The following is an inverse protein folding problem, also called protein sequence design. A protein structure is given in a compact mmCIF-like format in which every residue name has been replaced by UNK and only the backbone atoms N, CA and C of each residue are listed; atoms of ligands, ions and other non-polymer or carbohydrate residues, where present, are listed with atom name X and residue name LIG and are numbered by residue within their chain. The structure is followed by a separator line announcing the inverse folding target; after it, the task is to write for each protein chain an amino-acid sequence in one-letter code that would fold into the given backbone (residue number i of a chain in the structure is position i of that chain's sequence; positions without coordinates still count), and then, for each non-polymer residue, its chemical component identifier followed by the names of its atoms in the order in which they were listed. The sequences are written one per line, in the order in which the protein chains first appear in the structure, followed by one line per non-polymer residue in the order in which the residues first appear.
data_IF_036922888626
#
_entry.id   IF_036922888626
#
_cell.length_a   1.000
_cell.length_b   1.000
_cell.length_c   1.000
_cell.angle_alpha   90.00
_cell.angle_beta   90.00
_cell.angle_gamma   90.00
#
_symmetry.space_group_name_H-M   'P 1'
#
loop_
_entity.id
_entity.type
_entity.pdbx_description
1 polymer ?
#
# COMPACT_ATOMS: atom_id res chain seq x y z
N UNK A 1 -80.20 34.09 -26.30
CA UNK A 1 -79.28 33.97 -25.01
C UNK A 1 -78.36 32.99 -25.32
N UNK A 2 -76.89 32.82 -25.08
CA UNK A 2 -76.05 32.18 -24.91
C UNK A 2 -75.41 31.92 -26.09
N UNK A 3 -74.19 32.78 -26.45
CA UNK A 3 -73.38 32.43 -27.63
C UNK A 3 -72.47 31.64 -27.51
N UNK A 4 -71.70 30.49 -27.69
CA UNK A 4 -70.23 30.11 -28.18
C UNK A 4 -69.81 30.03 -29.78
N UNK A 5 -68.66 31.19 -29.90
CA UNK A 5 -67.60 31.00 -30.71
C UNK A 5 -66.95 29.44 -30.69
N UNK A 6 -66.00 28.94 -31.75
CA UNK A 6 -65.79 29.91 -32.92
C UNK A 6 -64.80 28.24 -33.39
N UNK A 7 -64.10 28.63 -34.75
CA UNK A 7 -62.68 27.96 -35.36
C UNK A 7 -63.02 26.98 -35.77
N UNK A 8 -63.14 26.69 -37.34
CA UNK A 8 -62.70 25.87 -38.63
C UNK A 8 -61.31 25.89 -38.54
N UNK A 9 -60.59 24.70 -38.63
CA UNK A 9 -59.33 24.56 -39.29
C UNK A 9 -59.15 23.49 -39.99
N UNK A 10 -58.60 24.16 -41.34
CA UNK A 10 -58.36 23.12 -42.56
C UNK A 10 -57.36 22.90 -41.79
N UNK A 11 -56.71 21.59 -42.24
CA UNK A 11 -56.05 20.52 -42.45
C UNK A 11 -55.05 19.82 -43.95
N UNK A 12 -54.09 20.66 -43.53
CA UNK A 12 -53.46 20.54 -45.20
C UNK A 12 -52.22 19.35 -45.57
N UNK A 13 -52.57 18.89 -46.61
CA UNK A 13 -51.75 17.47 -47.10
C UNK A 13 -50.21 18.60 -47.10
N UNK A 14 -49.33 18.07 -46.53
CA UNK A 14 -48.09 18.13 -46.73
C UNK A 14 -47.10 17.02 -47.00
N UNK A 15 -46.52 15.92 -48.11
CA UNK A 15 -45.82 15.25 -48.12
C UNK A 15 -44.02 15.61 -48.16
N UNK A 16 -43.59 15.90 -47.10
CA UNK A 16 -42.18 16.35 -46.93
C UNK A 16 -41.43 15.02 -46.77
N UNK A 17 -40.79 14.39 -47.73
CA UNK A 17 -39.78 13.59 -47.62
C UNK A 17 -38.22 13.97 -47.44
N UNK A 18 -37.88 13.44 -46.19
CA UNK A 18 -36.21 13.98 -45.20
C UNK A 18 -35.32 12.53 -45.07
N UNK A 19 -35.15 12.40 -45.91
CA UNK A 19 -33.79 12.16 -45.83
C UNK A 19 -33.02 11.10 -44.40
N UNK A 20 -32.52 10.07 -44.62
CA UNK A 20 -32.02 9.17 -43.82
C UNK A 20 -30.62 9.89 -43.90
N UNK A 21 -29.80 10.31 -42.44
CA UNK A 21 -28.82 10.94 -42.05
C UNK A 21 -28.16 9.33 -41.74
N UNK A 22 -27.10 9.11 -42.09
CA UNK A 22 -25.93 7.99 -41.81
C UNK A 22 -25.12 8.96 -40.52
N UNK A 23 -25.43 8.59 -39.27
CA UNK A 23 -24.49 8.97 -37.87
C UNK A 23 -24.51 7.60 -37.45
N UNK A 24 -22.90 7.16 -37.83
CA UNK A 24 -22.21 7.24 -36.65
C UNK A 24 -21.84 7.37 -36.34
N UNK A 25 -22.42 7.47 -35.16
CA UNK A 25 -21.63 7.69 -33.71
C UNK A 25 -21.47 6.85 -33.02
N UNK A 26 -19.82 6.58 -33.55
CA UNK A 26 -18.91 5.99 -32.80
C UNK A 26 -18.07 6.78 -31.91
N UNK A 27 -19.39 7.15 -30.90
CA UNK A 27 -18.10 8.11 -29.92
C UNK A 27 -17.52 6.88 -29.20
N UNK A 28 -16.66 5.93 -29.36
CA UNK A 28 -15.38 5.64 -28.56
C UNK A 28 -14.69 6.93 -28.00
N UNK A 29 -14.83 6.88 -26.68
CA UNK A 29 -14.56 7.89 -25.66
C UNK A 29 -13.67 7.06 -25.41
N UNK A 30 -12.54 6.74 -26.24
CA UNK A 30 -10.74 6.13 -26.57
C UNK A 30 -10.24 7.25 -25.67
N UNK A 31 -10.31 7.36 -24.58
CA UNK A 31 -9.72 7.70 -23.98
C UNK A 31 -8.77 6.81 -22.74
N UNK A 32 -8.15 6.05 -24.02
CA UNK A 32 -7.24 5.47 -23.21
C UNK A 32 -5.76 6.13 -22.71
N UNK A 33 -6.32 6.60 -21.05
CA UNK A 33 -5.87 7.55 -19.87
C UNK A 33 -4.74 6.52 -20.47
N UNK A 34 -3.12 6.39 -20.51
CA UNK A 34 -2.20 5.89 -20.29
C UNK A 34 -1.86 5.63 -18.83
N UNK A 35 -2.65 4.84 -18.26
CA UNK A 35 -2.47 4.36 -16.44
C UNK A 35 -1.05 4.00 -16.30
N UNK A 36 -0.11 5.47 -15.85
CA UNK A 36 0.78 5.00 -15.12
C UNK A 36 0.97 4.76 -13.78
N UNK A 37 2.29 3.86 -13.41
CA UNK A 37 2.58 3.55 -12.70
C UNK A 37 3.09 4.91 -11.76
N UNK A 38 2.41 4.94 -10.16
CA UNK A 38 3.18 5.93 -9.34
C UNK A 38 4.40 5.99 -9.41
N UNK A 39 5.37 6.95 -8.94
CA UNK A 39 6.85 7.13 -9.09
C UNK A 39 7.48 6.58 -8.07
N UNK A 40 6.53 6.36 -6.96
CA UNK A 40 7.07 5.25 -5.71
C UNK A 40 7.25 3.88 -5.93
N UNK A 41 6.73 3.19 -6.84
CA UNK A 41 6.93 2.16 -7.41
C UNK A 41 8.13 1.44 -8.02
N UNK A 42 9.04 3.29 -8.43
CA UNK A 42 10.32 2.66 -8.59
C UNK A 42 11.52 2.63 -7.32
N UNK A 43 11.12 2.55 -6.48
CA UNK A 43 11.96 2.37 -5.02
C UNK A 43 11.84 0.93 -4.95
N UNK A 44 10.82 0.20 -5.20
CA UNK A 44 10.57 -1.36 -5.20
C UNK A 44 11.72 -2.01 -5.95
N UNK A 45 12.11 -3.30 -4.98
CA UNK A 45 13.53 -3.96 -5.24
C UNK A 45 13.06 -4.59 -6.56
N UNK A 46 13.74 -4.20 -7.96
CA UNK A 46 13.62 -4.78 -9.17
C UNK A 46 13.42 -6.43 -9.26
N UNK A 47 14.32 -6.98 -8.23
CA UNK A 47 15.02 -8.33 -7.79
C UNK A 47 14.09 -8.78 -7.50
N UNK A 48 13.06 -8.62 -6.67
CA UNK A 48 12.30 -9.35 -5.49
C UNK A 48 10.40 -8.69 -5.50
N UNK A 49 10.42 -7.80 -6.78
CA UNK A 49 9.10 -7.89 -7.37
C UNK A 49 9.05 -7.57 -8.53
N UNK A 50 7.64 -8.00 -9.30
CA UNK A 50 7.21 -7.47 -10.30
C UNK A 50 6.02 -6.84 -10.21
N UNK A 51 6.25 -5.39 -10.84
CA UNK A 51 4.82 -4.67 -10.88
C UNK A 51 4.70 -3.81 -12.06
N UNK A 52 3.09 -4.41 -12.12
CA UNK A 52 2.66 -4.00 -13.32
C UNK A 52 1.13 -4.25 -13.39
N UNK A 53 0.77 -2.92 -14.24
CA UNK A 53 -0.87 -2.21 -14.32
C UNK A 53 -1.46 -3.67 -14.94
N UNK A 54 -2.92 -3.74 -14.24
CA UNK A 54 -3.77 -4.79 -15.12
C UNK A 54 -4.98 -4.50 -15.02
N UNK A 55 -5.71 -3.46 -15.71
CA UNK A 55 -6.77 -2.84 -16.02
C UNK A 55 -7.01 -1.67 -14.56
N UNK A 56 -7.54 -1.32 -14.12
CA UNK A 56 -7.48 0.08 -12.90
C UNK A 56 -6.74 -0.23 -11.83
N UNK A 57 -5.77 -1.52 -11.65
CA UNK A 57 -5.18 -2.42 -10.68
C UNK A 57 -3.54 -2.20 -11.08
N UNK A 58 -2.97 -1.84 -9.54
CA UNK A 58 -1.76 -2.40 -9.62
C UNK A 58 -1.25 -3.77 -9.26
N UNK A 59 -0.96 -4.22 -9.38
CA UNK A 59 -0.20 -5.78 -8.78
C UNK A 59 0.61 -5.82 -8.52
N UNK A 60 1.44 -6.03 -7.80
CA UNK A 60 2.69 -6.34 -6.91
C UNK A 60 2.87 -7.68 -6.94
N UNK A 61 3.67 -8.66 -7.36
CA UNK A 61 4.60 -10.10 -7.25
C UNK A 61 5.29 -9.93 -6.57
N UNK A 62 5.69 -10.53 -5.04
CA UNK A 62 6.85 -10.23 -4.24
C UNK A 62 7.30 -12.17 -4.51
N UNK A 63 8.79 -12.23 -4.45
CA UNK A 63 8.86 -13.47 -3.92
C UNK A 63 9.23 -13.52 -2.59
N UNK A 64 8.76 -12.24 -1.83
CA UNK A 64 8.95 -12.50 -0.18
C UNK A 64 10.28 -12.04 0.54
N UNK A 65 11.29 -12.23 -0.46
CA UNK A 65 13.13 -12.05 0.18
C UNK A 65 13.60 -10.49 0.17
N UNK A 66 13.72 -10.01 1.17
CA UNK A 66 14.42 -9.02 2.01
C UNK A 66 15.84 -8.95 0.88
N UNK A 67 16.61 -7.55 0.47
CA UNK A 67 17.69 -7.32 -0.19
C UNK A 67 18.69 -6.65 0.58
N UNK A 68 18.32 -6.84 2.41
CA UNK A 68 19.28 -6.55 2.99
C UNK A 68 20.23 -7.18 3.64
N UNK A 69 21.28 -7.20 4.50
CA UNK A 69 21.83 -8.19 5.38
C UNK A 69 20.73 -8.22 6.75
N UNK A 70 20.56 -9.82 7.14
CA UNK A 70 20.11 -10.10 8.13
C UNK A 70 20.88 -11.61 9.13
N UNK A 71 20.33 -11.43 10.03
CA UNK A 71 21.10 -12.87 10.89
C UNK A 71 20.40 -13.99 11.05
N UNK A 72 18.79 -13.56 9.74
CA UNK A 72 17.73 -14.72 9.80
C UNK A 72 18.48 -15.48 8.02
N UNK A 73 19.36 -14.78 7.43
CA UNK A 73 19.56 -16.00 6.31
C UNK A 73 20.42 -16.87 6.85
N UNK A 74 20.33 -18.00 6.08
CA UNK A 74 21.01 -19.64 6.40
C UNK A 74 22.53 -18.95 5.79
N UNK A 75 23.07 -19.68 6.84
CA UNK A 75 24.46 -19.46 7.15
C UNK A 75 25.37 -19.67 5.85
N UNK A 76 25.99 -19.22 5.41
CA UNK A 76 26.78 -18.61 4.50
C UNK A 76 26.31 -18.17 3.44
N UNK A 77 25.05 -17.69 3.26
CA UNK A 77 24.57 -16.46 1.94
C UNK A 77 25.37 -15.60 2.70
N UNK A 78 25.53 -14.14 1.14
CA UNK A 78 25.96 -13.68 1.05
C UNK A 78 25.42 -12.30 2.07
N UNK A 79 24.49 -12.17 2.48
CA UNK A 79 23.28 -11.58 3.30
C UNK A 79 23.94 -12.23 4.40
N UNK A 80 24.08 -12.61 5.01
CA UNK A 80 23.92 -13.65 6.38
C UNK A 80 25.21 -12.45 7.32
N UNK A 81 24.77 -12.41 8.18
CA UNK A 81 25.62 -11.72 9.32
C UNK A 81 25.28 -11.76 10.67
N UNK A 82 26.90 -11.65 11.58
CA UNK A 82 26.09 -12.14 13.25
C UNK A 82 25.27 -11.29 13.63
N UNK A 83 24.22 -11.94 14.54
CA UNK A 83 23.03 -11.34 15.45
C UNK A 83 23.45 -9.74 15.96
N UNK A 84 23.49 -8.47 15.86
CA UNK A 84 23.93 -7.55 16.70
C UNK A 84 22.72 -6.59 18.09
N UNK A 85 21.76 -7.05 17.35
CA UNK A 85 20.32 -6.53 18.39
C UNK A 85 19.75 -7.42 19.08
N UNK A 86 19.79 -8.48 18.95
CA UNK A 86 19.29 -9.77 19.08
C UNK A 86 20.19 -11.05 19.37
N UNK A 87 20.15 -12.53 19.74
CA UNK A 87 20.85 -13.61 19.61
C UNK A 87 20.16 -14.70 18.77
N UNK A 88 21.25 -15.50 18.82
CA UNK A 88 20.69 -16.43 18.29
C UNK A 88 20.13 -17.98 19.27
N UNK A 89 20.23 -17.37 20.61
CA UNK A 89 19.38 -17.79 21.13
C UNK A 89 18.01 -17.13 21.78
N UNK A 90 17.77 -15.72 21.45
CA UNK A 90 16.44 -15.58 20.96
C UNK A 90 15.69 -15.20 19.60
N UNK A 91 16.35 -15.26 18.86
CA UNK A 91 15.72 -15.99 17.11
C UNK A 91 14.87 -16.65 17.10
N UNK A 92 14.13 -16.02 16.34
CA UNK A 92 12.61 -17.15 16.09
C UNK A 92 13.20 -18.21 15.30
N UNK A 93 12.86 -19.63 15.19
CA UNK A 93 13.21 -20.50 14.17
C UNK A 93 12.66 -20.27 12.70
N UNK A 94 14.23 -20.42 11.67
CA UNK A 94 13.49 -20.33 10.50
C UNK A 94 14.41 -19.59 9.99
N UNK A 95 15.23 -19.73 8.44
CA UNK A 95 16.06 -18.66 7.95
C UNK A 95 15.29 -18.70 6.70
N UNK A 96 15.78 -17.45 6.14
CA UNK A 96 14.61 -16.47 4.86
C UNK A 96 14.88 -16.93 3.79
N UNK A 97 15.68 -17.69 3.45
CA UNK A 97 15.97 -18.53 2.01
C UNK A 97 14.98 -20.00 2.18
N UNK A 98 14.57 -20.35 3.13
CA UNK A 98 14.15 -21.40 3.48
C UNK A 98 12.19 -21.68 3.13
N UNK A 99 11.58 -20.29 3.06
CA UNK A 99 10.48 -19.96 3.05
C UNK A 99 10.05 -19.74 1.43
N UNK A 100 8.92 -20.14 1.16
CA UNK A 100 8.14 -20.11 -0.40
C UNK A 100 7.37 -18.70 0.08
N UNK A 101 8.19 -17.99 0.56
CA UNK A 101 7.27 -16.52 0.76
C UNK A 101 7.10 -15.61 -0.12
N UNK A 102 6.35 -16.50 -1.16
CA UNK A 102 6.30 -15.59 -2.79
C UNK A 102 4.21 -14.86 -2.24
N UNK A 103 4.23 -13.53 -2.23
CA UNK A 103 3.13 -13.18 -1.89
C UNK A 103 2.35 -11.84 -3.68
N UNK A 104 0.76 -12.21 -3.35
CA UNK A 104 0.47 -11.14 -4.58
C UNK A 104 -0.17 -10.33 -3.73
N UNK A 105 0.05 -9.00 -4.31
CA UNK A 105 -0.94 -7.53 -3.68
C UNK A 105 -1.47 -7.15 -4.98
N UNK A 106 -2.86 -7.00 -5.07
CA UNK A 106 -3.87 -6.07 -6.09
C UNK A 106 -4.35 -4.74 -4.87
N UNK A 107 -3.95 -3.73 -5.58
CA UNK A 107 -4.60 -2.27 -5.26
C UNK A 107 -5.02 -1.69 -6.25
N UNK A 108 -6.10 -0.84 -6.13
CA UNK A 108 -6.31 0.46 -7.55
C UNK A 108 -5.45 1.39 -7.46
N UNK A 109 -5.57 1.98 -8.86
CA UNK A 109 -4.34 2.42 -9.12
C UNK A 109 -4.42 3.94 -8.32
N UNK A 110 -5.95 4.25 -7.89
CA UNK A 110 -5.69 5.38 -7.50
C UNK A 110 -6.62 5.06 -6.16
N UNK A 111 -6.11 4.58 -4.88
CA UNK A 111 -6.48 4.24 -3.97
C UNK A 111 -7.48 5.52 -3.12
N UNK A 112 -8.64 5.27 -2.64
CA UNK A 112 -9.52 6.21 -1.76
C UNK A 112 -9.89 5.82 -0.50
N UNK A 113 -9.84 6.81 0.38
CA UNK A 113 -10.59 6.81 1.64
C UNK A 113 -12.13 6.15 1.92
N UNK A 114 -11.59 5.22 3.17
CA UNK A 114 -13.07 4.60 3.18
C UNK A 114 -13.83 5.49 4.27
N UNK A 115 -15.65 4.92 4.11
CA UNK A 115 -16.14 6.22 5.27
C UNK A 115 -15.97 5.60 6.66
N UNK A 116 -14.87 4.37 7.00
CA UNK A 116 -14.84 4.18 7.57
C UNK A 116 -12.99 3.78 8.05
N UNK A 117 -12.86 3.53 9.01
CA UNK A 117 -11.28 2.74 9.48
C UNK A 117 -12.02 1.19 9.29
N UNK A 118 -10.71 0.61 9.46
CA UNK A 118 -11.32 -1.07 9.57
C UNK A 118 -9.80 -1.25 10.09
N UNK A 119 -9.79 -2.59 11.10
CA UNK A 119 -9.00 -3.58 12.08
C UNK A 119 -7.33 -4.27 10.81
N UNK A 120 -6.14 -4.02 11.45
CA UNK A 120 -5.40 -5.04 10.93
C UNK A 120 -5.66 -5.95 11.12
N UNK A 121 -5.09 -7.33 10.25
CA UNK A 121 -5.23 -8.48 10.29
C UNK A 121 -3.97 -9.12 11.20
N UNK A 122 -3.88 -10.35 11.68
CA UNK A 122 -2.80 -11.43 11.30
C UNK A 122 -1.99 -11.54 10.20
N UNK A 123 -0.45 -11.57 9.93
CA UNK A 123 0.08 -12.00 8.68
C UNK A 123 0.42 -10.71 8.24
N UNK A 124 0.30 -11.04 6.92
CA UNK A 124 1.19 -9.61 5.63
C UNK A 124 -0.22 -8.73 6.27
N UNK A 125 0.21 -6.93 5.56
CA UNK A 125 -0.41 -6.35 5.76
C UNK A 125 -0.07 -5.42 4.73
N UNK A 126 1.07 -5.47 4.21
CA UNK A 126 1.50 -4.78 3.02
C UNK A 126 2.99 -5.72 2.89
N UNK A 127 3.62 -4.83 1.58
CA UNK A 127 4.65 -5.19 1.18
C UNK A 127 5.90 -4.12 1.30
N UNK A 128 6.71 -4.24 1.99
CA UNK A 128 7.91 -3.39 2.16
C UNK A 128 9.02 -3.29 0.76
N UNK A 129 9.46 -2.51 0.38
CA UNK A 129 10.22 -1.99 -1.09
C UNK A 129 11.82 -2.85 -0.85
N UNK A 130 12.04 -3.26 -0.18
CA UNK A 130 12.55 -4.48 0.00
C UNK A 130 12.52 -5.73 -0.36
N UNK A 131 11.56 -5.96 -0.59
CA UNK A 131 10.51 -7.15 -0.69
C UNK A 131 9.86 -8.35 0.00
N UNK A 132 10.19 -8.21 1.52
CA UNK A 132 9.33 -8.66 2.10
C UNK A 132 7.92 -8.07 2.45
N UNK A 133 7.48 -8.97 3.32
CA UNK A 133 6.14 -8.40 4.19
C UNK A 133 6.07 -7.25 5.09
N UNK A 134 5.15 -6.57 5.34
CA UNK A 134 5.12 -5.65 6.84
C UNK A 134 3.84 -6.52 7.87
N UNK A 135 3.75 -6.51 8.63
CA UNK A 135 3.01 -7.05 9.51
C UNK A 135 2.30 -5.70 10.74
N UNK A 136 1.44 -5.82 11.39
CA UNK A 136 1.17 -5.07 12.48
C UNK A 136 1.50 -5.10 13.91
N UNK A 137 1.67 -4.59 15.00
CA UNK A 137 2.04 -4.54 16.31
C UNK A 137 2.02 -5.89 17.00
N UNK A 138 1.10 -7.11 15.89
CA UNK A 138 0.94 -8.16 17.02
C UNK A 138 1.36 -9.60 16.42
N UNK A 139 1.50 -10.19 17.18
CA UNK A 139 2.17 -11.61 17.28
C UNK A 139 0.59 -12.98 17.31
N UNK A 140 0.94 -14.08 16.78
CA UNK A 140 0.08 -14.62 16.85
C UNK A 140 -0.09 -15.03 18.02
N UNK A 141 -1.04 -15.39 18.90
CA UNK A 141 -2.53 -15.88 18.28
C UNK A 141 -3.57 -13.78 18.62
N UNK A 142 -3.46 -12.85 18.03
CA UNK A 142 -3.50 -11.97 17.97
C UNK A 142 -2.74 -10.66 19.53
N UNK A 143 -1.38 -11.01 20.27
CA UNK A 143 -0.95 -11.15 21.18
C UNK A 143 -0.17 -9.82 21.00
N UNK A 144 0.49 -8.24 22.08
CA UNK A 144 1.22 -7.76 21.26
C UNK A 144 2.54 -8.37 21.42
N UNK A 145 3.54 -7.14 20.30
CA UNK A 145 4.55 -8.03 19.73
C UNK A 145 5.66 -8.00 21.13
N UNK A 146 5.09 -7.99 22.48
CA UNK A 146 6.29 -7.26 23.36
C UNK A 146 7.39 -8.58 23.87
N UNK A 147 6.49 -9.84 23.70
CA UNK A 147 7.56 -10.82 23.52
C UNK A 147 8.36 -11.33 22.60
N UNK A 148 8.21 -11.32 21.34
CA UNK A 148 8.65 -11.51 20.08
C UNK A 148 9.58 -9.89 19.89
N UNK A 149 9.66 -8.84 20.60
CA UNK A 149 10.63 -7.81 19.99
C UNK A 149 12.26 -8.72 20.34
N UNK A 150 12.60 -9.02 21.42
CA UNK A 150 13.86 -9.45 21.67
C UNK A 150 13.99 -10.75 20.45
N UNK A 151 13.48 -11.40 19.32
CA UNK A 151 13.96 -12.03 18.40
C UNK A 151 13.64 -11.14 17.06
N UNK A 152 13.50 -9.75 16.98
CA UNK A 152 13.64 -8.72 15.71
C UNK A 152 15.40 -8.28 15.51
N UNK A 153 15.69 -8.64 14.45
CA UNK A 153 17.07 -8.30 13.52
C UNK A 153 17.21 -6.58 13.97
N UNK A 154 18.63 -5.99 13.32
CA UNK A 154 18.74 -5.01 13.79
C UNK A 154 17.70 -4.08 12.68
N UNK A 155 17.40 -4.71 11.53
CA UNK A 155 16.10 -3.82 10.87
C UNK A 155 14.25 -4.13 11.26
N UNK A 156 14.79 -4.98 12.09
CA UNK A 156 13.06 -4.40 12.91
C UNK A 156 12.04 -5.38 12.59
N UNK A 157 12.97 -6.64 12.13
CA UNK A 157 12.25 -8.18 11.73
C UNK A 157 12.45 -9.59 11.56
N UNK A 158 11.83 -10.23 11.90
CA UNK A 158 12.03 -12.12 12.41
C UNK A 158 11.66 -12.77 11.67
N UNK A 159 12.27 -14.48 11.54
CA UNK A 159 11.47 -14.95 10.96
C UNK A 159 9.93 -15.81 11.70
N UNK A 160 9.48 -15.87 10.75
CA UNK A 160 7.13 -16.53 11.75
C UNK A 160 7.67 -17.40 10.59
N UNK A 161 6.24 -18.10 10.84
CA UNK A 161 6.27 -19.76 10.27
C UNK A 161 5.90 -19.55 8.54
N UNK A 162 6.00 -18.71 8.06
CA UNK A 162 5.76 -18.35 6.44
C UNK A 162 6.46 -17.44 5.95
N UNK A 163 6.95 -16.37 6.77
CA UNK A 163 8.02 -15.10 6.03
C UNK A 163 8.69 -14.56 6.79
N UNK A 164 9.44 -13.86 6.06
CA UNK A 164 10.11 -13.29 7.05
C UNK A 164 9.46 -11.70 7.03
N UNK A 165 9.47 -10.80 7.64
CA UNK A 165 8.67 -9.96 8.24
C UNK A 165 8.70 -8.61 9.06
N UNK A 166 8.46 -7.40 8.76
CA UNK A 166 8.97 -6.50 9.54
C UNK A 166 7.34 -5.73 10.48
N UNK A 167 8.21 -5.96 11.64
CA UNK A 167 6.91 -5.19 12.18
C UNK A 167 7.42 -3.54 12.90
N UNK A 168 8.74 -2.92 12.95
CA UNK A 168 9.39 -2.24 13.64
C UNK A 168 10.05 -1.47 11.88
N UNK A 169 10.36 -0.03 12.13
CA UNK A 169 11.64 0.43 11.59
C UNK A 169 12.39 0.01 10.79
N UNK A 170 12.87 -0.22 9.57
CA UNK A 170 13.47 -0.50 8.88
C UNK A 170 14.67 -0.09 8.74
N UNK A 171 15.32 -0.01 10.18
CA UNK A 171 16.80 0.75 9.95
C UNK A 171 18.14 -0.08 8.68
N UNK A 172 17.83 -0.96 7.98
CA UNK A 172 18.56 -1.07 6.74
C UNK A 172 18.51 0.33 5.52
N UNK A 173 17.33 0.97 5.88
CA UNK A 173 17.11 2.02 4.89
C UNK A 173 16.02 2.94 5.20
N UNK A 174 15.57 2.94 6.76
CA UNK A 174 14.68 4.06 7.42
C UNK A 174 15.37 4.64 8.55
N UNK A 175 15.50 5.65 8.99
CA UNK A 175 16.43 5.69 9.93
C UNK A 175 15.63 7.58 10.53
N UNK A 176 14.83 7.74 11.33
CA UNK A 176 13.93 8.93 11.00
C UNK A 176 13.94 10.06 10.13
N UNK A 177 13.56 9.72 9.07
CA UNK A 177 13.37 10.21 7.87
C UNK A 177 11.76 10.22 7.20
N UNK A 178 12.46 10.72 6.36
CA UNK A 178 10.92 10.44 4.81
C UNK A 178 11.27 9.46 3.60
N UNK A 179 11.98 8.36 3.99
CA UNK A 179 12.13 7.32 3.54
C UNK A 179 10.83 6.61 3.07
N UNK A 180 10.71 5.98 1.39
CA UNK A 180 9.48 4.70 1.43
C UNK A 180 9.63 3.65 1.84
N UNK A 181 9.00 2.85 2.54
CA UNK A 181 9.08 2.07 3.33
C UNK A 181 8.36 0.82 2.73
N UNK A 182 7.31 1.15 2.10
CA UNK A 182 6.53 0.29 1.25
C UNK A 182 5.29 0.64 0.72
N UNK A 183 3.98 -0.11 0.87
CA UNK A 183 2.66 0.10 0.70
C UNK A 183 2.14 -0.98 1.88
N UNK A 184 0.32 -0.40 1.74
CA UNK A 184 0.06 -1.53 2.53
C UNK A 184 -1.35 -1.63 2.22
N UNK A 185 -2.03 -2.80 2.82
CA UNK A 185 -2.86 -4.06 1.57
C UNK A 185 -4.02 -3.08 1.24
N UNK A 186 -4.47 -1.80 1.47
CA UNK A 186 -5.62 -0.71 1.10
C UNK A 186 -5.44 0.16 0.21
N UNK A 187 -3.57 0.45 -0.42
CA UNK A 187 -3.65 0.87 -1.67
C UNK A 187 -2.27 2.07 -1.24
N UNK A 188 -2.16 2.66 0.63
CA UNK A 188 -1.45 3.72 0.81
C UNK A 188 -0.50 3.35 0.39
N UNK A 189 0.32 4.11 0.52
CA UNK A 189 2.39 3.74 0.61
C UNK A 189 2.43 4.79 2.32
N UNK A 190 3.26 3.96 2.52
CA UNK A 190 3.76 4.13 4.12
C UNK A 190 5.43 4.95 4.15
N UNK A 191 5.13 5.79 4.58
CA UNK A 191 6.66 6.37 4.34
C UNK A 191 7.36 6.77 6.13
N UNK A 192 8.74 6.74 6.16
CA UNK A 192 9.51 7.00 7.57
C UNK A 192 8.71 7.95 8.23
N UNK A 193 8.88 8.69 9.58
CA UNK A 193 8.55 8.84 10.76
C UNK A 193 8.46 10.33 10.16
N UNK A 194 9.19 11.01 9.25
CA UNK A 194 8.99 12.14 8.77
C UNK A 194 8.22 12.44 7.34
N UNK A 195 7.54 14.19 7.12
CA UNK A 195 7.08 13.95 5.99
C UNK A 195 7.90 14.93 5.36
N UNK A 196 8.40 14.22 3.98
CA UNK A 196 8.90 14.89 2.99
C UNK A 196 8.67 16.44 2.81
N UNK A 197 7.13 16.43 2.67
CA UNK A 197 7.14 18.61 2.56
C UNK A 197 7.48 19.12 3.79
N UNK A 198 7.03 18.86 4.84
CA UNK A 198 7.46 19.80 5.68
C UNK A 198 9.23 19.62 6.81
N UNK A 199 9.82 18.18 5.91
CA UNK A 199 10.86 18.44 6.72
C UNK A 199 10.84 18.03 7.86
N UNK A 200 9.92 17.47 8.77
CA UNK A 200 9.90 17.43 9.98
C UNK A 200 8.66 15.93 10.09
N UNK A 201 8.23 16.02 11.92
CA UNK A 201 7.48 15.04 12.08
C UNK A 201 5.64 15.77 11.64
N UNK A 202 5.12 14.62 10.90
CA UNK A 202 3.92 15.43 10.48
C UNK A 202 2.72 15.78 11.74
N UNK A 203 2.15 16.40 11.74
CA UNK A 203 1.49 17.26 13.25
C UNK A 203 -0.38 16.99 13.06
N UNK A 204 -0.31 16.85 11.70
CA UNK A 204 -1.82 16.62 11.43
C UNK A 204 -2.25 15.09 11.00
N UNK A 205 -1.68 14.15 11.80
CA UNK A 205 -2.21 12.64 11.56
C UNK A 205 -3.34 12.68 11.70
N UNK A 206 -4.30 11.58 11.15
CA UNK A 206 -5.38 11.63 11.46
C UNK A 206 -5.33 10.35 12.48
N UNK A 207 -6.25 9.50 12.53
CA UNK A 207 -6.16 8.11 13.38
C UNK A 207 -5.63 7.12 13.02
N UNK A 208 -5.17 7.06 11.69
CA UNK A 208 -4.52 5.52 11.34
C UNK A 208 -3.31 6.37 10.80
N UNK A 209 -2.86 7.19 11.61
CA UNK A 209 -1.39 7.63 11.58
C UNK A 209 -1.23 8.13 10.13
N UNK A 210 -2.12 8.95 9.02
CA UNK A 210 -2.00 8.75 7.75
C UNK A 210 -2.43 10.96 7.29
N UNK A 211 -1.95 11.29 6.74
CA UNK A 211 -2.39 12.63 6.04
C UNK A 211 -2.57 12.58 4.78
N UNK A 212 -2.97 14.21 4.19
CA UNK A 212 -2.74 14.40 3.11
C UNK A 212 -1.69 15.35 2.51
N UNK A 213 -0.12 15.16 2.04
CA UNK A 213 0.74 15.63 1.75
C UNK A 213 1.54 15.48 0.66
N UNK A 214 2.31 16.10 -0.19
CA UNK A 214 2.90 15.75 -1.22
C UNK A 214 4.00 14.97 -0.69
N UNK A 215 4.79 14.39 -1.47
CA UNK A 215 5.40 13.07 -1.01
C UNK A 215 6.92 13.57 -2.02
N UNK A 216 8.30 12.91 -1.78
CA UNK A 216 9.36 12.63 -2.61
C UNK A 216 8.85 12.57 -4.23
N UNK A 217 7.60 11.84 -3.79
CA UNK A 217 7.27 11.15 -5.64
C UNK A 217 6.09 11.73 -5.87
N UNK A 218 5.42 13.18 -5.87
CA UNK A 218 4.43 13.41 -6.57
C UNK A 218 4.79 15.15 -6.00
N UNK A 219 4.46 15.95 -6.87
CA UNK A 219 4.50 17.43 -6.61
C UNK A 219 2.65 17.37 -6.02
N UNK A 220 1.48 16.62 -6.78
CA UNK A 220 0.59 16.65 -6.15
C UNK A 220 0.22 16.11 -4.86
N UNK A 221 -0.66 16.78 -4.23
CA UNK A 221 -0.97 15.89 -2.54
C UNK A 221 -1.85 14.46 -2.51
N UNK A 222 -1.35 13.71 -1.89
CA UNK A 222 -2.08 12.51 -1.63
C UNK A 222 -1.56 12.09 -0.32
N UNK A 223 -2.92 11.36 -0.14
CA UNK A 223 -3.34 10.28 1.68
C UNK A 223 -1.88 9.08 1.48
N UNK A 224 -0.90 9.56 2.52
CA UNK A 224 -0.12 8.43 2.68
C UNK A 224 -0.10 8.36 4.45
N UNK A 225 0.39 7.10 4.63
CA UNK A 225 0.64 6.71 6.24
C UNK A 225 2.20 6.98 6.19
N UNK A 226 2.60 7.70 8.25
CA UNK A 226 3.72 7.46 8.61
C UNK A 226 4.31 6.01 9.37
N UNK A 227 5.28 6.03 9.69
CA UNK A 227 5.93 5.20 10.64
C UNK A 227 4.92 5.83 12.22
N UNK A 228 4.79 5.04 12.71
CA UNK A 228 4.34 5.64 14.05
C UNK A 228 5.02 6.03 14.91
N UNK A 229 5.49 7.52 15.09
CA UNK A 229 6.64 8.61 15.73
C UNK A 229 5.92 8.37 17.69
N UNK A 230 5.66 7.01 18.04
CA UNK A 230 5.81 7.14 19.53
C UNK A 230 6.66 5.80 19.99
N UNK A 231 7.35 5.88 20.89
CA UNK A 231 8.25 4.64 21.79
C UNK A 231 7.14 3.78 22.09
N UNK A 232 7.78 2.26 21.37
CA UNK A 232 7.12 1.44 21.71
C UNK A 232 8.22 0.68 22.70
N UNK A 233 7.98 0.16 23.91
CA UNK A 233 8.80 -0.70 25.22
C UNK A 233 9.55 0.11 25.17
N UNK A 234 9.80 1.83 24.99
CA UNK A 234 10.78 2.68 25.29
C UNK A 234 11.71 2.62 24.45
N UNK A 235 12.30 1.74 23.19
CA UNK A 235 12.91 1.31 22.51
C UNK A 235 13.00 1.70 21.36
N UNK A 236 11.35 1.35 20.48
CA UNK A 236 11.15 0.69 19.10
C UNK A 236 10.04 1.80 19.05
N UNK A 237 9.76 1.99 17.32
CA UNK A 237 9.08 2.62 16.20
C UNK A 237 8.48 1.47 15.94
N UNK A 238 7.23 1.19 15.57
CA UNK A 238 6.17 0.48 14.90
C UNK A 238 5.98 1.13 13.89
N UNK A 239 5.93 0.32 12.44
CA UNK A 239 5.41 0.43 11.15
C UNK A 239 4.09 1.04 11.22
N UNK A 240 3.08 -0.01 11.55
CA UNK A 240 1.60 0.57 11.13
C UNK A 240 1.17 -0.25 12.35
N UNK A 241 1.02 0.25 13.31
CA UNK A 241 -0.05 -0.64 14.56
C UNK A 241 -2.08 -0.15 14.08
N UNK A 242 -2.26 0.74 13.60
CA UNK A 242 -3.66 1.42 13.12
C UNK A 242 -4.38 0.60 12.38
N UNK A 243 -5.52 0.93 12.89
CA UNK A 243 -6.49 0.68 11.66
C UNK A 243 -6.02 1.58 10.03
N UNK A 244 -6.64 0.42 8.89
CA UNK A 244 -6.27 0.83 8.08
C UNK A 244 -7.72 2.40 7.44
N UNK A 245 -7.05 3.21 6.19
CA UNK A 245 -8.24 4.54 6.03
C UNK A 245 -8.38 3.95 4.98
N UNK A 246 -8.46 3.07 3.87
CA UNK A 246 -8.71 2.63 2.69
C UNK A 246 -9.56 1.51 2.59
N UNK A 247 -9.95 0.89 1.25
CA UNK A 247 -10.32 -0.77 1.12
C UNK A 247 -9.36 -1.78 1.29
N UNK A 248 -8.83 -2.07 2.35
CA UNK A 248 -7.85 -3.55 2.28
C UNK A 248 -8.20 -4.57 1.48
N UNK A 249 -7.54 -5.09 0.78
CA UNK A 249 -7.44 -5.73 -0.93
C UNK A 249 -6.51 -7.19 0.30
N UNK A 250 -6.49 -8.25 -0.24
CA UNK A 250 -6.07 -9.54 -0.19
C UNK A 250 -4.57 -9.99 -0.44
N UNK A 251 -3.50 -9.80 0.63
CA UNK A 251 -2.54 -10.98 0.05
C UNK A 251 -2.82 -12.39 0.36
N UNK A 252 -2.17 -12.48 -1.00
CA UNK A 252 -2.36 -13.89 -1.50
C UNK A 252 -1.18 -14.68 -2.13
#
# INVERSE_FOLDING_TARGET
MKTKSFKLLVSSFALLAFIACDKDDDNTDNTGDNMELHAAFAEFDSENFNIYINDDEVVLETTGLPNHTSPYWSAGHPLDIEPTVTSYAQMAPGDIDQFNGSYTLRVPITPALANSSSATGLGAIGFAVSGSVIYNDQEGPNVPLDNAAPSLDYTGAHTGPQSYHYHLEPKAWSDDDDALIGIISDGFFLYGRKCASTGDYPTDLDVSGGHMATTQHTDDAEYHYHIMNELYLNQYYILFPEDYQGSPNAIQ
#
